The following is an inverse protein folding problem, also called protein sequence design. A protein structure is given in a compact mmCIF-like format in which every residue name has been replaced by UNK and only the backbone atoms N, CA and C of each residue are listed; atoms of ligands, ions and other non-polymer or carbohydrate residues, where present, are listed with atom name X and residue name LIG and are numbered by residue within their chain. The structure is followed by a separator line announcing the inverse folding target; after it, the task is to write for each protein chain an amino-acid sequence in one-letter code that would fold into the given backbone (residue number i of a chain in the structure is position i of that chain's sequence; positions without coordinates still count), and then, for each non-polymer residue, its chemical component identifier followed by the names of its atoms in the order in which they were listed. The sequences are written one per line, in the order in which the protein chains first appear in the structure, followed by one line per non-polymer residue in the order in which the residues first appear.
data_IF_643001898815
#
_entry.id   IF_643001898815
#
_cell.length_a   1.000
_cell.length_b   1.000
_cell.length_c   1.000
_cell.angle_alpha   90.00
_cell.angle_beta   90.00
_cell.angle_gamma   90.00
#
_symmetry.space_group_name_H-M   'P 1'
#
loop_
_entity.id
_entity.type
_entity.pdbx_description
1 polymer ?
#
# COMPACT_ATOMS: atom_id res chain seq x y z
N UNK A 1 -20.25 -8.30 -10.82
CA UNK A 1 -19.88 -7.12 -10.13
C UNK A 1 -18.60 -7.92 -9.11
N UNK A 2 -18.06 -7.61 -8.15
CA UNK A 2 -16.83 -8.53 -7.26
C UNK A 2 -17.25 -7.23 -6.39
N UNK A 3 -17.59 -7.84 -4.70
CA UNK A 3 -17.50 -7.56 -3.45
C UNK A 3 -15.63 -7.12 -2.83
N UNK A 4 -15.62 -5.73 -2.71
CA UNK A 4 -13.95 -5.46 -2.19
C UNK A 4 -14.32 -4.87 -1.25
N UNK A 5 -13.12 -4.29 -0.56
CA UNK A 5 -12.72 -4.12 1.10
C UNK A 5 -11.49 -2.96 0.69
N UNK A 6 -12.15 -1.97 1.77
CA UNK A 6 -10.94 -0.63 1.33
C UNK A 6 -11.17 0.17 3.04
N UNK A 7 -9.61 0.14 3.72
CA UNK A 7 -9.33 0.89 4.99
C UNK A 7 -9.71 2.38 4.49
N UNK A 8 -10.48 3.22 5.10
CA UNK A 8 -10.54 4.80 5.12
C UNK A 8 -10.66 5.38 6.07
N UNK A 9 -10.32 6.68 6.33
CA UNK A 9 -10.11 7.25 7.74
C UNK A 9 -11.51 7.76 7.49
N UNK A 10 -12.16 7.91 8.73
CA UNK A 10 -13.46 8.64 9.18
C UNK A 10 -13.60 9.88 8.60
N UNK A 11 -12.69 10.92 8.17
CA UNK A 11 -12.91 12.17 7.32
C UNK A 11 -13.80 12.26 6.08
N UNK A 12 -13.63 13.50 5.34
CA UNK A 12 -14.47 13.15 4.36
C UNK A 12 -13.86 12.73 3.47
N UNK A 13 -14.93 11.59 2.42
CA UNK A 13 -14.46 10.51 2.14
C UNK A 13 -14.27 11.62 0.23
N UNK A 14 -13.02 11.15 -0.23
CA UNK A 14 -12.81 11.52 -1.22
C UNK A 14 -13.40 10.53 -1.91
N UNK A 15 -13.61 11.69 -2.89
CA UNK A 15 -15.08 10.50 -3.74
C UNK A 15 -14.43 10.29 -4.87
N UNK A 16 -13.19 10.15 -5.20
CA UNK A 16 -11.96 9.90 -6.43
C UNK A 16 -11.57 8.45 -5.76
N UNK A 17 -12.00 7.10 -6.18
CA UNK A 17 -12.22 6.02 -6.61
C UNK A 17 -10.97 6.17 -7.93
N UNK A 18 -10.22 6.80 -8.24
CA UNK A 18 -9.36 6.19 -9.68
C UNK A 18 -7.86 5.98 -8.96
N UNK A 19 -7.28 4.99 -9.30
CA UNK A 19 -6.17 4.14 -8.14
C UNK A 19 -6.16 4.14 -7.05
N UNK A 20 -7.26 3.54 -6.84
CA UNK A 20 -7.77 2.96 -5.19
C UNK A 20 -7.55 1.50 -5.64
N UNK A 21 -6.60 1.44 -4.10
CA UNK A 21 -6.77 -0.80 -4.44
C UNK A 21 -7.44 -0.65 -3.27
N UNK A 22 -8.08 -1.70 -3.92
CA UNK A 22 -9.55 -2.94 -2.85
C UNK A 22 -9.49 -4.11 -3.23
N UNK A 23 -9.29 -4.46 -1.87
CA UNK A 23 -9.17 -5.66 -1.30
C UNK A 23 -10.24 -7.02 -1.65
N UNK A 24 -10.07 -7.80 -2.40
CA UNK A 24 -11.51 -8.68 -2.23
C UNK A 24 -11.85 -9.61 -0.85
N UNK A 25 -10.65 -9.36 0.22
CA UNK A 25 -10.99 -9.83 1.29
C UNK A 25 -10.75 -8.68 2.56
N UNK A 26 -11.78 -8.36 3.64
CA UNK A 26 -11.98 -7.37 4.83
C UNK A 26 -10.09 -7.43 5.40
N UNK A 27 -9.68 -8.72 5.59
CA UNK A 27 -8.22 -9.17 6.02
C UNK A 27 -6.93 -7.91 5.98
N UNK A 28 -6.95 -8.05 4.15
CA UNK A 28 -6.34 -7.39 3.73
C UNK A 28 -6.31 -5.73 4.27
N UNK A 29 -7.56 -5.43 4.22
CA UNK A 29 -7.94 -3.87 5.20
C UNK A 29 -7.06 -3.65 6.25
N UNK A 30 -7.82 -4.60 7.26
CA UNK A 30 -6.76 -4.97 8.29
C UNK A 30 -5.55 -4.48 8.91
N UNK A 31 -5.46 -5.40 8.15
CA UNK A 31 -3.56 -5.98 8.03
C UNK A 31 -2.52 -4.54 7.04
N UNK A 32 -3.53 -3.55 6.68
CA UNK A 32 -2.86 -2.62 5.75
C UNK A 32 -2.92 -1.58 7.03
N UNK A 33 -4.14 -1.40 7.67
CA UNK A 33 -4.25 -0.46 8.94
C UNK A 33 -2.88 -0.73 10.01
N UNK A 34 -2.42 -2.04 10.11
CA UNK A 34 -1.14 -2.39 11.33
C UNK A 34 -0.28 -1.58 9.78
N UNK A 35 -0.15 -1.83 8.89
CA UNK A 35 1.37 -1.35 7.83
C UNK A 35 1.42 -0.30 7.81
N UNK A 36 0.56 0.37 8.31
CA UNK A 36 0.84 2.26 7.85
C UNK A 36 0.56 2.83 9.08
N UNK A 37 0.63 2.10 10.86
CA UNK A 37 0.92 2.01 11.68
C UNK A 37 2.67 1.84 11.99
N UNK A 38 2.78 1.01 11.45
CA UNK A 38 4.41 0.23 11.42
C UNK A 38 5.01 0.74 10.99
N UNK A 39 4.38 1.99 9.73
CA UNK A 39 5.51 2.57 8.93
C UNK A 39 5.50 3.58 9.40
N UNK A 40 5.18 4.47 10.67
CA UNK A 40 4.86 5.87 10.97
C UNK A 40 6.76 6.16 11.86
N UNK A 41 7.31 4.52 12.28
CA UNK A 41 8.08 4.47 13.15
C UNK A 41 9.00 3.42 12.64
N UNK A 42 10.29 3.16 13.05
CA UNK A 42 10.75 2.02 12.70
C UNK A 42 10.57 1.37 14.33
N UNK A 43 9.81 0.36 14.46
CA UNK A 43 10.36 0.03 15.91
C UNK A 43 10.43 -1.49 15.74
N UNK A 44 11.32 -1.86 16.88
CA UNK A 44 11.47 -3.52 17.75
C UNK A 44 10.65 -3.98 19.05
N UNK A 45 10.25 -5.26 18.61
CA UNK A 45 10.02 -5.80 20.25
C UNK A 45 11.23 -6.18 20.90
N UNK A 46 10.91 -6.26 22.06
CA UNK A 46 11.85 -6.44 22.95
C UNK A 46 11.59 -8.15 23.53
N UNK A 47 12.64 -8.64 23.96
CA UNK A 47 12.00 -9.79 25.12
C UNK A 47 11.31 -9.79 26.76
N UNK A 48 11.61 -8.67 26.84
CA UNK A 48 10.82 -7.99 27.83
C UNK A 48 9.44 -7.37 27.50
N UNK A 49 9.17 -7.52 26.68
CA UNK A 49 7.43 -7.18 26.05
C UNK A 49 7.54 -5.24 25.88
N UNK A 50 8.70 -4.91 25.76
CA UNK A 50 9.20 -3.39 25.47
C UNK A 50 9.22 -3.06 23.91
N UNK A 51 9.17 -1.67 23.20
CA UNK A 51 8.78 -1.55 22.36
C UNK A 51 10.34 -0.17 21.87
N UNK A 52 11.18 -0.60 21.64
CA UNK A 52 12.41 0.63 20.66
C UNK A 52 11.72 1.17 19.39
N UNK A 53 11.70 2.61 19.51
CA UNK A 53 11.84 3.38 18.37
C UNK A 53 13.26 3.53 18.01
N UNK A 54 12.99 3.82 16.61
CA UNK A 54 14.15 3.78 15.94
C UNK A 54 14.51 4.87 15.50
N UNK A 55 15.67 5.84 15.17
CA UNK A 55 16.03 7.35 14.10
C UNK A 55 16.33 5.84 12.53
N UNK A 56 16.59 6.91 11.90
CA UNK A 56 16.90 6.61 10.81
C UNK A 56 17.88 6.13 10.46
N UNK A 57 19.41 6.12 11.43
CA UNK A 57 20.34 5.52 11.54
C UNK A 57 20.29 4.43 12.38
N UNK A 58 19.41 3.90 12.45
CA UNK A 58 19.28 2.74 12.90
C UNK A 58 19.42 2.71 15.26
N UNK A 59 19.39 3.82 15.53
CA UNK A 59 19.67 3.76 16.69
C UNK A 59 18.55 3.95 17.82
N UNK A 60 17.96 3.07 19.13
CA UNK A 60 17.11 3.64 19.91
C UNK A 60 16.94 4.81 20.28
N UNK A 61 15.72 5.60 19.81
CA UNK A 61 15.47 7.06 20.37
C UNK A 61 14.63 7.18 21.46
N UNK A 62 13.86 5.86 21.41
CA UNK A 62 12.87 5.70 22.56
C UNK A 62 12.31 4.34 23.33
N UNK A 63 12.06 4.03 24.33
CA UNK A 63 11.65 2.43 24.82
C UNK A 63 10.84 2.84 25.83
N UNK A 64 9.33 2.12 25.32
CA UNK A 64 8.09 2.17 26.12
C UNK A 64 7.62 0.53 26.33
N UNK A 65 6.63 0.44 27.46
CA UNK A 65 6.64 -0.38 27.61
C UNK A 65 4.82 -1.01 26.47
N UNK A 66 5.18 -2.33 25.77
CA UNK A 66 3.79 -3.08 24.94
C UNK A 66 2.87 -2.38 25.22
N UNK A 67 1.79 -2.21 26.34
CA UNK A 67 0.56 -1.90 26.59
C UNK A 67 0.51 -0.59 25.71
N UNK A 68 1.64 0.35 26.60
CA UNK A 68 1.29 1.64 25.70
C UNK A 68 1.49 2.23 24.31
N UNK A 69 1.70 1.18 23.36
CA UNK A 69 2.44 0.88 22.17
C UNK A 69 1.13 0.53 21.52
N UNK A 70 0.37 -0.47 22.07
CA UNK A 70 -1.08 -1.06 21.72
C UNK A 70 -2.43 -0.11 22.02
N UNK A 71 -2.10 0.87 22.92
CA UNK A 71 -2.88 2.02 23.04
C UNK A 71 -2.21 3.13 22.09
N UNK A 72 -1.68 2.96 21.52
CA UNK A 72 -1.48 3.97 20.37
C UNK A 72 -1.79 3.45 19.20
N UNK A 73 -1.48 1.84 18.60
CA UNK A 73 -2.32 1.33 17.75
C UNK A 73 -3.98 1.46 17.97
N UNK A 74 -4.69 0.98 19.38
CA UNK A 74 -5.62 1.24 19.00
C UNK A 74 -6.18 2.16 18.91
N UNK A 75 -5.82 4.11 18.61
CA UNK A 75 -5.91 5.20 18.77
C UNK A 75 -5.75 5.58 17.01
N UNK A 76 -4.99 4.74 16.69
CA UNK A 76 -4.62 5.02 15.36
C UNK A 76 -5.56 4.13 14.83
N UNK A 77 -6.07 2.81 14.54
CA UNK A 77 -7.02 1.62 14.10
C UNK A 77 -8.55 2.40 14.51
N UNK A 78 -8.97 3.10 15.59
CA UNK A 78 -10.10 3.61 15.58
C UNK A 78 -10.58 5.05 14.88
N UNK A 79 -9.47 5.41 13.85
CA UNK A 79 -9.13 6.37 12.54
C UNK A 79 -10.24 6.09 11.16
N UNK A 80 -10.47 4.96 11.76
CA UNK A 80 -10.10 4.29 10.09
C UNK A 80 -11.51 3.51 9.91
N UNK A 81 -11.95 2.45 8.92
CA UNK A 81 -13.18 2.28 8.53
C UNK A 81 -13.34 1.29 7.54
N UNK A 82 -13.35 -0.46 7.97
CA UNK A 82 -13.08 -1.24 6.71
C UNK A 82 -14.11 -0.86 5.57
N UNK A 83 -14.75 -0.32 4.91
CA UNK A 83 -15.99 -0.35 3.91
C UNK A 83 -16.14 -1.33 3.05
N UNK A 84 -17.02 -2.31 2.84
CA UNK A 84 -17.42 -2.94 1.83
C UNK A 84 -17.98 -2.15 0.86
N UNK A 85 -17.55 -2.29 -0.93
CA UNK A 85 -17.63 -1.49 -2.01
C UNK A 85 -18.40 -3.07 -2.89
N UNK A 86 -19.17 -2.62 -3.72
CA UNK A 86 -19.92 -3.73 -4.73
C UNK A 86 -18.23 -2.90 -6.41
N UNK A 87 -17.65 -3.56 -6.79
CA UNK A 87 -16.91 -3.27 -7.81
C UNK A 87 -17.26 -3.44 -9.31
N UNK A 88 -17.30 -2.93 -10.11
CA UNK A 88 -17.69 -2.99 -12.13
C UNK A 88 -16.63 -3.56 -12.61
N UNK A 89 -16.14 -4.62 -12.63
CA UNK A 89 -15.20 -4.96 -13.54
C UNK A 89 -15.47 -5.88 -15.02
N UNK A 90 -14.99 -5.38 -15.92
CA UNK A 90 -15.32 -6.14 -16.93
C UNK A 90 -13.55 -7.23 -17.71
N UNK A 91 -12.52 -6.36 -18.03
CA UNK A 91 -11.38 -6.81 -18.28
C UNK A 91 -10.29 -5.92 -17.60
N UNK A 92 -10.22 -6.87 -16.09
CA UNK A 92 -8.73 -6.63 -15.63
C UNK A 92 -7.76 -6.82 -16.12
N UNK A 93 -6.69 -5.90 -16.18
CA UNK A 93 -5.15 -6.25 -16.89
C UNK A 93 -4.72 -7.02 -15.44
N UNK A 94 -4.20 -7.95 -15.56
CA UNK A 94 -3.08 -8.89 -14.43
C UNK A 94 -1.69 -8.00 -14.50
N UNK A 95 -1.60 -7.81 -13.29
CA UNK A 95 -0.57 -7.36 -13.00
C UNK A 95 0.20 -8.00 -12.15
N UNK A 96 1.71 -8.01 -11.98
CA UNK A 96 3.21 -9.00 -10.96
C UNK A 96 3.16 -7.82 -10.29
N UNK A 97 3.14 -7.90 -8.71
CA UNK A 97 3.41 -7.36 -7.39
C UNK A 97 4.92 -7.65 -7.51
N UNK A 98 6.11 -6.79 -7.79
CA UNK A 98 7.22 -6.81 -7.55
C UNK A 98 8.10 -6.29 -6.48
N UNK A 99 7.65 -5.89 -5.81
CA UNK A 99 7.76 -4.45 -4.54
C UNK A 99 7.43 -5.04 -3.29
N UNK A 100 6.07 -5.53 -3.30
CA UNK A 100 6.02 -6.21 -2.27
C UNK A 100 5.16 -4.84 -1.43
N UNK A 101 5.04 -3.60 -2.31
CA UNK A 101 4.63 -2.06 -1.92
C UNK A 101 4.23 -1.94 -3.25
N UNK A 102 3.13 -0.91 -3.52
CA UNK A 102 2.37 -0.03 -4.35
C UNK A 102 3.42 0.84 -5.00
N UNK A 103 3.71 0.50 -5.81
CA UNK A 103 4.00 1.53 -6.65
C UNK A 103 3.81 0.43 -8.56
N UNK A 104 3.30 0.58 -8.91
CA UNK A 104 3.04 0.15 -10.58
C UNK A 104 3.70 0.28 -11.13
N UNK A 105 4.27 1.57 -11.26
CA UNK A 105 5.46 1.97 -12.50
C UNK A 105 6.56 1.92 -12.31
N UNK A 106 7.07 1.65 -10.86
CA UNK A 106 7.90 1.31 -10.85
C UNK A 106 8.76 -0.18 -11.00
N UNK A 107 7.86 -1.31 -11.19
CA UNK A 107 8.08 -2.27 -12.07
C UNK A 107 8.41 -2.49 -13.05
N UNK A 108 8.61 -1.63 -13.92
CA UNK A 108 8.80 -1.32 -15.45
C UNK A 108 8.16 -2.08 -15.92
N UNK A 109 8.34 -2.66 -17.20
CA UNK A 109 7.72 -3.43 -18.38
C UNK A 109 7.19 -4.80 -17.30
N UNK A 110 7.94 -5.56 -16.44
CA UNK A 110 7.68 -6.77 -15.50
C UNK A 110 6.35 -6.34 -14.94
N UNK A 111 5.45 -5.27 -14.78
CA UNK A 111 4.44 -5.15 -13.84
C UNK A 111 3.31 -5.95 -14.48
N UNK A 112 3.44 -5.94 -15.53
CA UNK A 112 2.27 -6.58 -16.71
C UNK A 112 2.80 -8.02 -16.86
N UNK A 113 1.59 -9.16 -16.37
CA UNK A 113 1.80 -10.16 -16.68
C UNK A 113 1.64 -10.61 -18.26
N UNK A 114 2.53 -10.69 -18.72
CA UNK A 114 2.87 -10.99 -20.03
C UNK A 114 2.01 -12.57 -21.09
N UNK A 115 1.94 -13.47 -19.73
CA UNK A 115 1.20 -14.26 -20.21
C UNK A 115 -0.22 -14.43 -20.39
N UNK A 116 -0.78 -13.56 -19.98
CA UNK A 116 -2.50 -12.65 -20.62
C UNK A 116 -2.46 -11.81 -21.61
N UNK A 117 -1.30 -11.40 -22.02
CA UNK A 117 -1.21 -10.60 -23.66
C UNK A 117 -0.99 -11.28 -24.54
N UNK A 118 -1.48 -10.70 -25.75
CA UNK A 118 -0.58 -11.09 -27.08
C UNK A 118 0.40 -10.03 -27.19
N UNK A 119 1.34 -10.62 -28.21
CA UNK A 119 2.43 -10.40 -28.54
C UNK A 119 3.10 -9.15 -29.22
N UNK A 120 1.68 -8.35 -29.44
CA UNK A 120 1.05 -6.89 -29.55
C UNK A 120 1.64 -6.08 -28.43
N UNK A 121 0.42 -6.30 -27.49
CA UNK A 121 0.03 -5.70 -26.63
C UNK A 121 1.42 -6.17 -25.82
N UNK A 122 2.05 -6.69 -25.81
CA UNK A 122 3.26 -7.31 -24.80
C UNK A 122 4.52 -6.36 -25.01
N UNK A 123 4.35 -5.82 -26.44
CA UNK A 123 5.75 -4.83 -27.26
C UNK A 123 5.56 -3.59 -26.81
N UNK A 124 3.63 -3.41 -26.88
CA UNK A 124 3.50 -1.93 -26.77
C UNK A 124 3.69 -1.69 -24.90
N UNK A 125 3.80 -2.60 -24.41
CA UNK A 125 3.97 -2.42 -22.84
C UNK A 125 5.52 -1.95 -22.83
N UNK A 126 6.05 -2.67 -22.91
CA UNK A 126 7.78 -3.06 -23.19
C UNK A 126 7.96 -1.17 -23.68
N UNK A 127 7.55 -0.74 -24.78
CA UNK A 127 7.98 0.79 -25.51
C UNK A 127 7.14 1.74 -24.40
N UNK A 128 6.00 1.15 -23.92
CA UNK A 128 5.71 2.19 -22.24
C UNK A 128 6.70 2.87 -21.65
N UNK A 129 7.63 1.77 -21.24
CA UNK A 129 8.28 1.82 -20.00
C UNK A 129 10.18 2.04 -20.49
N UNK A 130 10.51 2.23 -21.55
CA UNK A 130 11.61 2.41 -22.59
C UNK A 130 12.81 3.74 -22.21
N UNK A 131 13.87 3.59 -21.69
CA UNK A 131 14.38 2.41 -21.77
C UNK A 131 14.75 1.44 -20.86
N UNK A 132 13.83 1.47 -19.54
CA UNK A 132 14.00 0.40 -18.62
C UNK A 132 13.50 -0.96 -19.74
N UNK A 133 14.24 -2.23 -18.95
CA UNK A 133 13.67 -3.45 -19.36
C UNK A 133 12.95 -4.58 -18.07
N UNK A 134 13.57 -4.50 -16.89
CA UNK A 134 12.64 -4.41 -15.74
C UNK A 134 12.69 -3.85 -14.55
N UNK A 135 12.65 -3.85 -13.75
CA UNK A 135 12.29 -3.13 -12.26
C UNK A 135 12.88 -1.87 -12.07
N UNK A 136 12.87 -0.80 -11.98
CA UNK A 136 13.33 0.50 -12.05
C UNK A 136 13.78 1.05 -10.87
N UNK A 137 14.97 0.96 -10.27
CA UNK A 137 15.70 1.72 -9.06
C UNK A 137 15.82 2.69 -8.69
N UNK A 138 15.77 3.64 -8.01
CA UNK A 138 16.33 4.88 -8.00
C UNK A 138 17.45 5.36 -8.53
N UNK A 139 18.76 4.27 -8.63
CA UNK A 139 19.70 4.52 -9.32
C UNK A 139 19.77 4.38 -10.54
N UNK A 140 19.08 3.64 -11.35
CA UNK A 140 18.58 3.90 -12.63
C UNK A 140 18.27 4.84 -13.29
N UNK A 141 17.62 5.86 -12.63
CA UNK A 141 17.02 6.95 -13.54
C UNK A 141 17.49 7.89 -13.42
N UNK A 142 18.69 8.18 -12.93
CA UNK A 142 19.51 9.65 -12.95
C UNK A 142 20.69 8.76 -14.32
N UNK A 143 20.74 7.52 -14.44
CA UNK A 143 21.33 7.57 -15.75
C UNK A 143 20.37 7.26 -16.85
N UNK A 144 19.26 7.76 -17.53
CA UNK A 144 18.41 7.95 -17.95
C UNK A 144 17.67 9.14 -18.38
N UNK A 145 17.65 9.69 -17.18
CA UNK A 145 16.83 10.85 -16.89
C UNK A 145 17.47 11.83 -16.65
N UNK A 146 17.94 13.12 -17.02
CA UNK A 146 18.57 14.73 -16.39
C UNK A 146 17.76 14.97 -15.35
N UNK A 147 17.94 15.58 -14.47
CA UNK A 147 16.74 16.52 -13.73
C UNK A 147 16.02 17.47 -14.21
N UNK A 148 16.60 18.03 -15.33
CA UNK A 148 15.88 18.93 -16.17
C UNK A 148 14.75 18.51 -17.37
N UNK A 149 14.87 17.12 -17.12
CA UNK A 149 13.70 15.94 -18.01
C UNK A 149 12.69 15.48 -16.86
N UNK A 150 13.18 15.45 -15.84
CA UNK A 150 11.97 14.94 -15.15
C UNK A 150 11.24 16.11 -14.08
N UNK A 151 11.90 17.30 -14.17
CA UNK A 151 11.27 18.80 -13.88
C UNK A 151 10.14 19.02 -15.39
N UNK A 152 10.70 18.56 -16.75
CA UNK A 152 9.68 18.72 -17.73
C UNK A 152 8.50 17.88 -17.18
N UNK A 153 8.76 16.28 -16.76
CA UNK A 153 7.75 15.78 -16.78
C UNK A 153 6.53 15.84 -15.86
N UNK A 154 7.25 16.94 -14.45
CA UNK A 154 6.26 17.40 -13.59
C UNK A 154 5.58 18.41 -14.08
N UNK A 155 6.19 19.59 -14.74
CA UNK A 155 5.22 20.80 -15.44
C UNK A 155 4.32 19.92 -16.53
N UNK A 156 4.30 18.97 -17.07
CA UNK A 156 3.82 18.43 -18.29
C UNK A 156 2.66 18.03 -17.48
N UNK A 157 2.50 17.49 -16.24
CA UNK A 157 1.36 17.17 -15.28
C UNK A 157 0.95 18.18 -14.35
N UNK A 158 1.24 19.37 -14.52
CA UNK A 158 0.63 20.46 -13.54
C UNK A 158 -0.72 20.56 -13.23
N UNK A 159 -1.65 20.43 -14.36
CA UNK A 159 -3.19 20.55 -13.76
C UNK A 159 -3.76 19.32 -14.12
N UNK A 160 -2.60 18.22 -13.83
CA UNK A 160 -3.29 17.00 -14.33
C UNK A 160 -3.67 16.57 -12.82
N UNK A 161 -5.07 16.44 -11.87
CA UNK A 161 -5.87 16.24 -10.82
C UNK A 161 -4.77 15.12 -10.10
N UNK A 162 -5.26 14.05 -11.34
CA UNK A 162 -4.38 12.79 -11.04
C UNK A 162 -3.38 12.47 -10.04
N UNK A 163 -2.24 13.17 -11.01
CA UNK A 163 -0.96 12.56 -10.83
C UNK A 163 -0.75 13.80 -9.74
N UNK A 164 -0.93 15.05 -9.91
CA UNK A 164 -1.49 15.97 -8.23
C UNK A 164 -1.34 15.41 -7.63
N UNK A 165 -2.70 14.66 -6.97
CA UNK A 165 -3.10 14.22 -5.68
C UNK A 165 -2.33 12.64 -5.56
N UNK A 166 -1.99 11.99 -6.27
CA UNK A 166 -0.90 10.81 -6.46
C UNK A 166 0.41 11.06 -5.81
N UNK A 167 0.86 12.36 -6.59
CA UNK A 167 2.41 12.91 -5.65
C UNK A 167 2.01 13.59 -4.60
N UNK A 168 1.42 14.17 -4.24
CA UNK A 168 1.03 14.11 -2.70
C UNK A 168 0.32 13.37 -1.75
N UNK A 169 -0.12 12.54 -2.10
CA UNK A 169 0.23 11.22 -1.18
C UNK A 169 1.25 10.54 -0.95
N UNK A 170 2.59 10.78 -2.31
CA UNK A 170 3.61 9.81 -1.64
C UNK A 170 4.68 11.04 -0.93
N UNK A 171 4.41 11.94 -1.11
CA UNK A 171 4.98 13.33 0.14
C UNK A 171 4.14 12.88 1.34
N UNK A 172 3.44 13.24 1.58
CA UNK A 172 2.73 12.90 2.88
C UNK A 172 3.14 11.54 3.56
N UNK A 173 3.54 10.65 2.41
CA UNK A 173 4.74 9.27 2.99
C UNK A 173 5.67 9.25 3.38
N UNK A 174 6.53 9.91 2.61
CA UNK A 174 7.85 10.80 2.51
C UNK A 174 8.53 11.54 4.30
N UNK A 175 7.23 11.82 4.44
CA UNK A 175 7.05 12.99 5.85
C UNK A 175 6.89 11.91 6.71
N UNK A 176 5.73 11.20 6.74
CA UNK A 176 5.23 10.79 7.29
C UNK A 176 6.83 9.42 8.31
N UNK A 177 7.63 9.07 7.28
CA UNK A 177 8.47 7.97 8.08
C UNK A 177 9.95 8.54 7.80
N UNK A 178 9.91 9.92 7.72
CA UNK A 178 11.17 10.99 7.82
C UNK A 178 12.11 10.87 6.57
N UNK A 179 11.70 10.94 5.65
CA UNK A 179 12.56 10.42 3.98
C UNK A 179 12.74 11.91 3.96
N UNK A 180 13.78 12.26 3.19
CA UNK A 180 14.16 13.49 2.31
C UNK A 180 13.26 13.59 1.07
N UNK A 181 12.00 14.16 1.23
CA UNK A 181 11.26 13.77 -0.12
C UNK A 181 11.68 15.18 -1.13
N UNK A 182 12.51 16.39 -0.58
CA UNK A 182 13.50 16.50 -1.52
C UNK A 182 14.16 15.98 -2.47
N UNK A 183 15.08 15.05 -2.07
CA UNK A 183 15.57 13.77 -3.35
C UNK A 183 14.75 12.61 -3.92
N UNK A 184 13.88 11.93 -2.59
CA UNK A 184 13.06 10.86 -3.41
C UNK A 184 11.54 11.85 -4.63
N UNK A 185 11.46 12.66 -4.27
CA UNK A 185 10.78 13.14 -5.70
C UNK A 185 11.10 13.23 -6.66
N UNK A 186 12.42 12.87 -7.37
CA UNK A 186 12.71 12.65 -8.42
C UNK A 186 12.92 11.51 -8.57
N UNK A 187 12.54 10.20 -8.42
CA UNK A 187 12.25 8.97 -8.39
C UNK A 187 10.39 8.54 -8.55
N UNK A 188 10.11 9.60 -7.56
CA UNK A 188 8.16 9.80 -7.89
C UNK A 188 7.33 9.72 -8.41
N UNK A 189 8.58 11.05 -9.39
CA UNK A 189 7.76 11.69 -10.55
C UNK A 189 7.96 10.18 -11.66
N UNK A 190 8.80 9.95 -11.76
CA UNK A 190 9.15 8.97 -13.16
C UNK A 190 8.29 7.92 -12.82
N UNK A 191 7.99 7.32 -11.63
CA UNK A 191 6.92 6.30 -11.22
C UNK A 191 5.70 6.16 -11.33
N UNK A 192 5.31 7.64 -11.07
CA UNK A 192 3.91 8.16 -11.43
C UNK A 192 3.69 8.67 -12.87
N UNK A 193 4.79 8.82 -13.22
CA UNK A 193 4.76 9.29 -15.02
C UNK A 193 4.20 8.21 -16.04
N UNK A 194 5.08 6.85 -15.68
CA UNK A 194 5.12 5.54 -16.14
C UNK A 194 3.64 4.66 -15.65
N UNK A 195 3.01 5.35 -14.26
CA UNK A 195 1.73 4.72 -13.87
C UNK A 195 0.74 5.25 -14.75
N UNK A 196 0.68 6.85 -15.11
CA UNK A 196 -0.28 7.35 -15.70
C UNK A 196 -0.25 6.88 -16.84
N UNK A 197 1.46 6.86 -17.75
CA UNK A 197 1.23 6.45 -19.19
C UNK A 197 0.68 4.42 -19.12
N UNK A 198 1.11 4.09 -18.08
CA UNK A 198 0.19 2.46 -18.23
C UNK A 198 -1.07 2.35 -18.20
N UNK A 199 -2.29 3.19 -16.86
CA UNK A 199 -3.17 3.44 -17.18
C UNK A 199 -3.75 4.17 -18.24
N UNK A 200 -3.27 4.74 -19.03
CA UNK A 200 -3.66 5.47 -20.57
C UNK A 200 -3.84 4.55 -21.60
N UNK A 201 -3.01 3.49 -21.36
CA UNK A 201 -2.25 2.46 -22.19
C UNK A 201 -3.49 1.53 -22.01
N UNK A 202 -3.64 1.26 -20.99
CA UNK A 202 -4.43 -0.10 -20.50
C UNK A 202 -6.25 0.35 -20.81
N UNK A 203 -6.13 1.59 -20.98
CA UNK A 203 -8.07 2.10 -21.35
C UNK A 203 -8.22 2.16 -22.48
N UNK A 204 -6.94 2.47 -23.25
CA UNK A 204 -7.06 1.96 -24.85
C UNK A 204 -7.40 0.97 -25.51
N UNK A 205 -6.73 -0.02 -24.87
CA UNK A 205 -6.85 -1.40 -25.26
C UNK A 205 -8.06 -2.20 -24.76
N UNK A 206 -8.81 -1.33 -23.84
CA UNK A 206 -9.94 -1.57 -23.57
C UNK A 206 -10.03 -2.46 -22.03
N UNK A 207 -9.25 -2.43 -21.04
CA UNK A 207 -9.01 -2.94 -19.89
C UNK A 207 -9.41 -1.81 -19.11
N UNK A 208 -10.19 -1.97 -17.84
CA UNK A 208 -10.95 -1.42 -17.06
C UNK A 208 -10.90 -0.83 -15.70
N UNK A 209 -9.62 -2.14 -15.54
CA UNK A 209 -9.11 -2.39 -14.28
C UNK A 209 -7.78 -2.73 -14.16
N UNK A 210 -6.98 -2.26 -12.80
CA UNK A 210 -5.59 -3.63 -12.67
C UNK A 210 -6.41 -4.61 -11.82
N UNK A 211 -5.47 -5.44 -11.52
CA UNK A 211 -5.59 -6.50 -10.56
C UNK A 211 -4.25 -7.56 -10.39
N UNK A 212 -4.00 -7.86 -9.24
CA UNK A 212 -3.08 -8.07 -8.82
C UNK A 212 -3.35 -8.48 -7.17
N UNK A 213 -2.02 -9.89 -7.18
CA UNK A 213 -2.12 -10.80 -5.67
C UNK A 213 -1.77 -10.25 -4.66
N UNK A 214 -2.22 -10.04 -3.81
CA UNK A 214 -1.32 -9.29 -2.63
C UNK A 214 -1.09 -10.49 -1.50
N UNK A 215 0.20 -10.25 -1.66
CA UNK A 215 1.10 -11.59 -0.42
C UNK A 215 1.63 -10.49 0.64
N UNK A 216 1.51 -9.40 1.01
CA UNK A 216 2.39 -8.87 1.88
C UNK A 216 1.03 -8.24 3.18
N UNK A 217 -0.07 -7.41 2.30
CA UNK A 217 -1.31 -7.34 3.52
C UNK A 217 -2.39 -8.68 3.30
N UNK A 218 -2.25 -9.78 2.35
CA UNK A 218 -3.44 -10.74 2.15
C UNK A 218 -2.24 -11.90 2.39
N UNK A 219 -3.36 -12.84 1.85
CA UNK A 219 -2.39 -14.03 1.45
C UNK A 219 -2.57 -14.73 0.58
N UNK A 220 -2.33 -13.53 -0.92
CA UNK A 220 -2.31 -13.78 -2.24
C UNK A 220 -3.90 -13.79 -3.27
N UNK A 221 -4.87 -13.15 -2.41
CA UNK A 221 -5.84 -12.51 -2.74
C UNK A 221 -5.53 -11.49 -3.67
N UNK A 222 -6.69 -11.71 -4.82
CA UNK A 222 -7.04 -10.34 -5.56
C UNK A 222 -7.19 -9.15 -4.94
N UNK A 223 -6.25 -8.23 -5.31
CA UNK A 223 -6.53 -7.07 -5.03
C UNK A 223 -6.77 -5.85 -6.35
N UNK A 224 -7.65 -5.33 -6.57
CA UNK A 224 -8.28 -4.40 -7.98
C UNK A 224 -7.77 -2.79 -7.56
N UNK A 225 -7.04 -2.49 -8.20
CA UNK A 225 -7.03 -1.15 -8.71
C UNK A 225 -7.96 -0.37 -9.84
N UNK A 226 -8.68 0.72 -9.86
CA UNK A 226 -9.70 1.24 -9.99
C UNK A 226 -8.95 2.34 -11.63
N UNK A 227 -9.34 2.20 -12.60
CA UNK A 227 -9.09 2.82 -13.41
C UNK A 227 -9.74 4.21 -14.31
N UNK A 228 -11.12 3.80 -13.55
CA UNK A 228 -12.20 4.93 -14.61
C UNK A 228 -13.13 5.28 -13.27
N UNK A 229 -14.12 6.71 -13.04
CA UNK A 229 -15.00 6.89 -12.41
C UNK A 229 -16.25 6.20 -12.17
N UNK A 230 -16.91 5.99 -11.47
CA UNK A 230 -17.99 5.13 -11.28
C UNK A 230 -17.95 3.61 -11.10
N UNK A 231 -16.36 3.57 -11.18
CA UNK A 231 -16.71 1.37 -11.08
C UNK A 231 -16.76 1.02 -9.55
N UNK A 232 -17.38 1.93 -8.50
CA UNK A 232 -17.28 1.54 -7.30
C UNK A 232 -18.58 2.22 -6.59
N UNK A 233 -19.33 1.24 -6.13
CA UNK A 233 -20.85 1.38 -4.97
C UNK A 233 -20.29 1.43 -3.49
N UNK A 234 -20.40 2.16 -2.63
CA UNK A 234 -20.67 1.62 -1.71
C UNK A 234 -21.76 0.79 -1.14
N UNK A 235 -21.73 -0.39 -0.94
CA UNK A 235 -22.56 -1.63 -0.25
C UNK A 235 -23.21 -1.33 0.92
N UNK A 236 -23.29 -0.19 1.48
CA UNK A 236 -23.88 -0.07 2.86
C UNK A 236 -23.02 -0.47 4.16
N UNK A 237 -22.22 -1.31 4.22
CA UNK A 237 -21.49 -2.25 5.04
C UNK A 237 -20.16 -1.51 5.25
N UNK A 238 -20.01 -1.19 6.69
CA UNK A 238 -18.41 -1.27 7.67
C UNK A 238 -18.29 -1.85 8.66
N UNK A 239 -16.93 -2.04 9.08
CA UNK A 239 -16.89 -2.63 10.24
C UNK A 239 -15.88 -1.52 11.23
N UNK A 240 -15.91 -1.49 11.87
CA UNK A 240 -15.45 -0.80 13.06
C UNK A 240 -14.72 -1.28 14.35
N UNK A 241 -13.41 -0.77 14.48
CA UNK A 241 -12.42 -1.14 14.95
C UNK A 241 -13.02 -1.32 17.01
N UNK A 242 -12.89 -2.81 17.31
CA UNK A 242 -13.29 -3.11 18.75
C UNK A 242 -12.09 -2.80 19.52
N UNK A 243 -11.75 -1.80 20.01
CA UNK A 243 -10.28 -1.66 21.22
C UNK A 243 -10.59 -2.59 22.65
N UNK A 244 -11.96 -2.26 23.19
CA UNK A 244 -11.65 -2.57 23.94
C UNK A 244 -11.60 -4.34 24.15
N UNK A 245 -12.27 -5.13 22.89
CA UNK A 245 -11.87 -6.61 22.59
C UNK A 245 -10.47 -7.01 22.30
N UNK A 246 -9.79 -5.96 21.84
CA UNK A 246 -8.47 -5.90 21.47
C UNK A 246 -7.35 -5.83 22.72
N UNK A 247 -7.57 -5.04 23.18
CA UNK A 247 -6.69 -4.58 24.49
C UNK A 247 -7.40 -5.61 25.60
N UNK A 248 -8.56 -6.49 25.47
CA UNK A 248 -8.16 -7.62 26.82
C UNK A 248 -7.41 -9.00 26.11
N UNK A 249 -7.30 -8.97 24.92
CA UNK A 249 -7.02 -10.48 23.89
C UNK A 249 -5.59 -10.65 24.07
N UNK A 250 -5.30 -9.44 22.60
CA UNK A 250 -3.76 -9.46 22.32
C UNK A 250 -2.39 -9.01 23.09
N UNK A 251 -2.57 -8.43 24.34
CA UNK A 251 -1.30 -7.83 25.33
C UNK A 251 -0.55 -9.27 25.96
N UNK A 252 -1.88 -10.17 25.91
CA UNK A 252 -1.38 -11.31 25.82
C UNK A 252 -0.61 -12.13 25.20
N UNK A 253 -1.11 -12.30 23.97
CA UNK A 253 -1.23 -13.41 22.91
C UNK A 253 0.36 -12.41 22.26
N UNK A 254 0.44 -11.62 22.18
CA UNK A 254 1.57 -10.83 21.71
C UNK A 254 3.16 -11.06 23.00
N UNK A 255 2.60 -11.09 24.17
CA UNK A 255 3.29 -11.10 25.16
C UNK A 255 4.00 -12.90 25.11
N UNK A 256 3.15 -13.56 24.76
CA UNK A 256 3.44 -15.54 24.98
C UNK A 256 4.24 -15.67 23.12
N UNK A 257 3.89 -14.66 22.67
CA UNK A 257 4.61 -14.87 21.17
C UNK A 257 5.94 -14.60 21.32
N UNK A 258 6.13 -13.45 21.87
CA UNK A 258 7.67 -12.74 22.26
C UNK A 258 8.19 -13.85 23.18
N UNK A 259 7.30 -14.22 23.92
CA UNK A 259 8.70 -15.22 25.31
C UNK A 259 8.67 -16.59 24.14
N UNK A 260 8.00 -17.15 23.23
CA UNK A 260 8.10 -18.07 22.41
C UNK A 260 8.92 -17.88 21.35
N UNK A 261 9.59 -16.76 20.81
CA UNK A 261 10.37 -16.30 19.86
C UNK A 261 11.71 -15.82 20.21
N UNK A 262 12.17 -16.23 21.75
CA UNK A 262 13.63 -15.60 22.52
C UNK A 262 14.50 -16.56 21.93
N UNK A 263 14.20 -17.10 21.19
CA UNK A 263 15.58 -18.37 20.32
C UNK A 263 15.78 -17.78 19.33
N UNK A 264 14.94 -17.66 18.22
CA UNK A 264 14.41 -17.00 16.71
C UNK A 264 15.33 -15.39 16.24
N UNK A 265 15.68 -15.49 15.69
CA UNK A 265 16.01 -13.78 15.14
C UNK A 265 14.51 -13.66 14.89
N UNK A 266 14.08 -12.12 15.52
CA UNK A 266 13.15 -11.84 14.85
C UNK A 266 13.05 -11.12 13.73
N UNK A 267 12.91 -12.19 12.63
CA UNK A 267 12.37 -11.63 11.06
C UNK A 267 11.28 -10.43 11.96
N UNK A 268 11.25 -9.29 11.16
CA UNK A 268 10.68 -8.29 11.10
C UNK A 268 8.95 -8.75 10.60
N UNK A 269 7.90 -9.41 11.50
CA UNK A 269 7.49 -10.53 11.28
C UNK A 269 6.05 -9.30 10.86
N UNK A 270 5.66 -9.20 9.72
CA UNK A 270 4.29 -8.36 9.07
C UNK A 270 3.81 -9.06 10.20
N UNK A 271 2.29 -7.82 10.67
CA UNK A 271 0.98 -8.64 11.53
C UNK A 271 1.54 -8.83 13.12
N UNK A 272 2.49 -8.34 13.45
CA UNK A 272 3.01 -8.39 14.95
C UNK A 272 2.08 -7.99 16.11
N UNK A 273 1.25 -6.97 15.26
CA UNK A 273 0.62 -6.29 15.97
C UNK A 273 -1.26 -7.16 16.34
N UNK A 274 -1.32 -7.70 15.49
CA UNK A 274 -2.24 -9.11 15.34
C UNK A 274 -1.86 -10.70 15.70
N UNK A 275 -0.42 -10.60 16.65
CA UNK A 275 0.05 -11.66 16.95
C UNK A 275 -0.55 -13.07 16.07
N UNK A 276 -0.32 -12.83 14.68
CA UNK A 276 -0.35 -13.68 13.75
C UNK A 276 -2.13 -14.65 13.51
N UNK A 277 -2.88 -13.76 14.47
CA UNK A 277 -4.53 -13.98 14.10
C UNK A 277 -4.99 -13.16 13.37
N UNK A 278 -6.01 -13.65 12.81
CA UNK A 278 -6.78 -12.99 11.86
C UNK A 278 -7.66 -11.89 12.74
N UNK A 279 -7.15 -10.49 12.06
CA UNK A 279 -7.34 -9.49 12.40
C UNK A 279 -8.67 -9.03 12.76
N UNK A 280 -9.38 -9.60 11.99
CA UNK A 280 -11.30 -9.59 11.68
C UNK A 280 -11.93 -9.30 12.84
N UNK A 281 -11.21 -10.41 13.90
CA UNK A 281 -11.76 -11.02 15.47
C UNK A 281 -12.44 -9.71 16.13
N UNK A 282 -11.48 -8.41 15.70
CA UNK A 282 -11.47 -7.47 16.26
C UNK A 282 -12.11 -6.04 15.31
N UNK A 283 -13.05 -6.67 14.39
CA UNK A 283 -13.75 -5.60 13.81
C UNK A 283 -14.94 -5.58 13.85
N UNK A 284 -15.91 -5.11 13.75
CA UNK A 284 -17.37 -5.37 14.06
C UNK A 284 -18.60 -4.64 13.37
N UNK A 285 -19.65 -5.57 12.81
CA UNK A 285 -20.50 -4.57 11.73
C UNK A 285 -21.11 -3.60 12.71
N UNK A 286 -21.04 -2.01 12.06
CA UNK A 286 -21.86 -0.76 12.51
C UNK A 286 -23.39 -1.37 12.18
#
# INVERSE_FOLDING_TARGET
MVRVYNADRKSPKSNSFIMKHLGTSPVAAAERIEGMFAHQKMCSLNSDCSVNTYDSMGHVISRQPLLAHLYEFCSYAKTFDISEYSLKINTPLRLIDLWEDDPIGSAGPKVVDSSKLTSSLQKEVYALFAPFLGVIYPQHILRVFSFQDIENIKRYYADNKLFINEFNKRKERSKAIGEDFNRSQYQEIIWLDFTIKLKNWALKNGFDSFVYANHKEGNGEDTYVTLIPDQVSYSGTSLEFNEGKYLAEMPQLISEMIINMRNKPLHMANHVLWAQKDPMCFWTER
#
